data_IF_441765812737
#
_entry.id   IF_441765812737
#
_cell.length_a   1.000
_cell.length_b   1.000
_cell.length_c   1.000
_cell.angle_alpha   90.00
_cell.angle_beta   90.00
_cell.angle_gamma   90.00
#
_symmetry.space_group_name_H-M   'P 1'
#
loop_
_entity.id
_entity.type
_entity.pdbx_description
1 polymer ?
#
# COMPACT_ATOMS: atom_id res chain seq x y z
N UNK A 1 4.76 -0.90 14.84
CA UNK A 1 3.29 -1.11 16.07
C UNK A 1 3.78 -0.39 17.31
N UNK A 2 4.99 0.00 17.72
CA UNK A 2 4.70 0.96 19.30
C UNK A 2 4.12 2.17 18.98
N UNK A 3 4.26 3.00 18.12
CA UNK A 3 3.21 4.28 17.87
C UNK A 3 2.14 3.94 18.54
N UNK A 4 1.08 2.76 17.49
CA UNK A 4 -0.61 2.51 18.07
C UNK A 4 -0.18 1.70 19.59
N UNK A 5 0.53 0.97 20.05
CA UNK A 5 0.63 0.72 21.24
C UNK A 5 0.29 2.41 22.42
N UNK A 6 1.70 3.19 22.62
CA UNK A 6 1.89 4.23 23.34
C UNK A 6 0.98 5.20 22.82
N UNK A 7 0.56 5.82 21.76
CA UNK A 7 -0.72 6.41 21.33
C UNK A 7 -2.03 5.79 22.35
N UNK A 8 -2.03 5.04 22.57
CA UNK A 8 -3.69 4.16 22.93
C UNK A 8 -4.65 5.31 23.92
N UNK A 9 -3.60 5.05 25.36
CA UNK A 9 -3.84 6.19 26.03
C UNK A 9 -4.20 7.70 26.15
N UNK A 10 -4.04 8.33 24.68
CA UNK A 10 -3.79 9.58 24.41
C UNK A 10 -4.38 9.80 23.21
N UNK A 11 -5.43 9.01 23.14
CA UNK A 11 -6.18 8.82 22.07
C UNK A 11 -5.35 9.00 20.17
N UNK A 12 -4.47 8.75 20.56
CA UNK A 12 -3.80 8.55 19.19
C UNK A 12 -4.11 7.46 18.04
N UNK A 13 -4.22 7.05 17.36
CA UNK A 13 -4.50 6.52 16.39
C UNK A 13 -3.33 6.23 15.78
N UNK A 14 -3.04 5.09 15.17
CA UNK A 14 -1.97 4.67 14.41
C UNK A 14 -2.18 3.63 13.52
N UNK A 15 -1.96 3.86 12.03
CA UNK A 15 -1.89 2.26 11.20
C UNK A 15 -0.45 2.76 10.20
N UNK A 16 -0.80 1.52 9.28
CA UNK A 16 0.11 1.39 8.38
C UNK A 16 -0.21 0.68 7.02
N UNK A 17 -0.15 1.53 5.66
CA UNK A 17 -0.61 1.03 4.14
C UNK A 17 0.40 0.68 3.46
N UNK A 18 0.43 -0.45 2.95
CA UNK A 18 1.43 -0.65 2.13
C UNK A 18 0.72 -0.62 0.73
N UNK A 19 1.42 -0.28 -0.45
CA UNK A 19 1.18 -0.25 -1.36
C UNK A 19 1.85 -0.85 -2.35
N UNK A 20 1.39 -1.55 -3.26
CA UNK A 20 1.46 -2.32 -4.19
C UNK A 20 1.36 -1.75 -5.52
N UNK A 21 2.79 -1.36 -6.61
CA UNK A 21 2.22 -0.82 -7.80
C UNK A 21 1.47 -0.04 -8.43
N UNK A 22 1.25 1.26 -7.48
CA UNK A 22 0.10 2.58 -8.11
C UNK A 22 0.76 3.47 -8.86
N UNK A 23 0.16 3.53 -10.09
CA UNK A 23 0.62 4.64 -11.58
C UNK A 23 1.09 5.83 -10.35
N UNK A 24 2.36 6.23 -10.71
CA UNK A 24 2.63 7.79 -10.25
C UNK A 24 4.27 7.80 -10.98
N UNK A 25 4.54 9.33 -10.82
CA UNK A 25 5.72 9.61 -11.81
C UNK A 25 7.12 8.85 -10.86
N UNK A 26 6.92 7.99 -9.49
CA UNK A 26 7.66 7.33 -9.30
C UNK A 26 8.01 5.69 -9.59
N UNK A 27 7.15 5.62 -10.23
CA UNK A 27 6.93 3.73 -10.54
C UNK A 27 7.05 3.71 -12.00
N UNK A 28 7.21 5.28 -12.91
CA UNK A 28 7.14 4.82 -14.35
C UNK A 28 8.25 4.11 -14.96
N UNK A 29 9.60 3.50 -13.85
CA UNK A 29 10.68 2.48 -14.37
C UNK A 29 10.05 1.42 -13.98
N UNK A 30 8.87 1.36 -12.79
CA UNK A 30 8.26 -0.44 -13.22
C UNK A 30 7.50 -0.55 -14.07
N UNK A 31 6.94 0.26 -14.64
CA UNK A 31 5.81 0.09 -16.06
C UNK A 31 6.82 0.01 -17.50
N UNK A 32 7.72 0.29 -17.45
CA UNK A 32 9.06 0.13 -18.34
C UNK A 32 9.97 -1.10 -18.26
N UNK A 33 9.11 -2.05 -17.04
CA UNK A 33 9.49 -3.03 -16.59
C UNK A 33 10.54 -3.56 -15.45
N UNK A 34 10.18 -4.45 -14.37
CA UNK A 34 10.89 -4.74 -13.21
C UNK A 34 10.86 -6.04 -13.57
N UNK A 35 12.09 -6.58 -12.51
CA UNK A 35 13.26 -7.82 -12.70
C UNK A 35 11.99 -8.82 -11.66
N UNK A 36 11.45 -9.77 -11.76
CA UNK A 36 10.87 -11.11 -12.13
C UNK A 36 11.99 -12.01 -10.95
N UNK A 37 10.99 -12.58 -10.35
CA UNK A 37 12.07 -13.69 -9.59
C UNK A 37 12.63 -14.85 -10.51
N UNK A 38 11.90 -14.54 -11.68
CA UNK A 38 12.65 -15.87 -12.68
C UNK A 38 14.14 -15.14 -13.39
N UNK A 39 14.24 -13.83 -13.00
CA UNK A 39 15.67 -12.84 -13.36
C UNK A 39 15.20 -12.47 -14.73
N UNK A 40 14.06 -12.58 -14.83
CA UNK A 40 13.49 -12.16 -16.19
C UNK A 40 13.23 -10.47 -15.83
N UNK A 41 13.21 -9.05 -17.02
CA UNK A 41 12.65 -7.89 -16.60
C UNK A 41 11.36 -7.98 -17.52
N UNK A 42 10.33 -7.66 -17.24
CA UNK A 42 9.04 -7.44 -17.46
C UNK A 42 8.12 -6.04 -16.71
N UNK A 43 7.42 -5.44 -17.62
CA UNK A 43 6.19 -4.66 -17.12
C UNK A 43 5.13 -5.12 -16.30
N UNK A 44 5.14 -4.82 -14.90
CA UNK A 44 4.16 -5.15 -13.74
C UNK A 44 2.90 -4.11 -14.23
N UNK A 45 1.63 -5.56 -13.96
CA UNK A 45 0.37 -4.26 -13.59
C UNK A 45 0.62 -3.38 -12.63
N UNK A 46 0.08 -2.16 -13.08
CA UNK A 46 -0.48 -0.76 -12.12
C UNK A 46 -1.51 -1.02 -11.89
N UNK A 47 -2.32 0.12 -11.02
CA UNK A 47 -3.66 0.45 -10.40
C UNK A 47 -3.29 2.20 -10.48
N UNK A 48 -4.48 2.80 -10.43
CA UNK A 48 -4.49 4.13 -10.58
C UNK A 48 -3.88 4.58 -8.70
N UNK A 49 -3.14 5.39 -8.58
CA UNK A 49 -3.16 6.04 -7.37
C UNK A 49 -4.17 6.90 -6.48
N UNK A 50 -5.36 7.30 -7.13
CA UNK A 50 -6.69 7.56 -6.71
C UNK A 50 -7.00 6.88 -5.65
N UNK A 51 -6.59 5.15 -5.88
CA UNK A 51 -7.34 4.54 -5.13
C UNK A 51 -6.17 4.34 -3.66
N UNK A 52 -5.42 4.85 -3.71
CA UNK A 52 -4.41 5.00 -2.77
C UNK A 52 -5.22 5.99 -1.91
N UNK A 53 -5.43 7.06 -2.77
CA UNK A 53 -5.74 8.37 -2.12
C UNK A 53 -7.55 7.65 -1.17
N UNK A 54 -7.95 7.36 -1.82
CA UNK A 54 -9.55 6.70 -1.74
C UNK A 54 -9.03 6.28 0.09
N UNK A 55 -8.46 4.68 0.10
CA UNK A 55 -7.94 4.70 1.03
C UNK A 55 -7.17 5.43 2.05
N UNK A 56 -6.42 6.28 1.88
CA UNK A 56 -6.09 6.81 2.96
C UNK A 56 -7.23 8.05 3.41
N UNK A 57 -7.81 8.16 3.02
CA UNK A 57 -8.98 9.09 3.14
C UNK A 57 -9.73 8.39 4.06
N UNK A 58 -10.06 7.19 3.59
CA UNK A 58 -10.67 5.97 4.19
C UNK A 58 -10.46 5.94 5.88
N UNK A 59 -9.29 5.69 5.75
CA UNK A 59 -8.44 5.58 7.05
C UNK A 59 -8.24 7.13 8.49
N UNK A 60 -7.95 8.12 7.41
CA UNK A 60 -8.33 9.87 7.69
C UNK A 60 -9.71 9.77 8.11
N UNK A 61 -10.87 9.47 8.11
CA UNK A 61 -11.38 9.56 7.95
C UNK A 61 -12.80 8.80 9.11
N UNK A 62 -12.28 7.59 9.74
CA UNK A 62 -12.47 7.34 10.96
C UNK A 62 -12.31 8.19 12.17
N UNK A 63 -13.39 8.01 13.06
CA UNK A 63 -13.20 8.52 14.44
C UNK A 63 -12.24 7.53 14.91
N UNK A 64 -11.49 8.26 16.22
CA UNK A 64 -11.00 7.78 17.11
C UNK A 64 -10.67 6.58 17.75
N UNK A 65 -11.86 6.32 18.24
CA UNK A 65 -12.56 4.53 18.85
C UNK A 65 -12.17 3.57 17.73
N UNK A 66 -12.09 4.09 16.44
CA UNK A 66 -11.61 3.18 15.26
C UNK A 66 -10.65 3.60 14.93
N UNK A 67 -9.46 2.04 13.87
CA UNK A 67 -8.19 2.34 13.68
C UNK A 67 -8.18 0.89 12.64
N UNK A 68 -7.67 1.85 11.36
CA UNK A 68 -6.96 0.36 10.34
C UNK A 68 -5.67 0.33 10.67
N UNK A 69 -5.50 -0.79 11.54
CA UNK A 69 -3.74 -0.76 12.23
C UNK A 69 -2.95 -1.10 11.45
N UNK A 70 -3.34 -1.78 9.88
CA UNK A 70 -2.44 -2.43 8.73
C UNK A 70 -3.28 -2.46 7.57
N UNK A 71 -3.00 -2.32 6.50
CA UNK A 71 -3.63 -2.40 4.76
C UNK A 71 -2.78 -2.51 4.05
N UNK A 72 -3.02 -3.33 3.19
CA UNK A 72 -2.33 -3.31 1.90
C UNK A 72 -3.03 -3.12 0.67
N UNK A 73 -3.04 -2.47 -0.47
CA UNK A 73 -3.85 -2.13 -1.73
C UNK A 73 -2.97 -2.04 -2.36
N UNK A 74 -3.04 -2.54 -3.84
CA UNK A 74 -2.27 -3.50 -4.63
C UNK A 74 -3.04 -3.14 -6.09
N UNK A 75 -1.74 -3.60 -7.15
CA UNK A 75 -2.69 -3.64 -8.20
C UNK A 75 -2.78 -5.68 -8.61
N UNK A 76 -4.20 -5.86 -8.72
CA UNK A 76 -4.97 -7.40 -8.55
C UNK A 76 -3.34 -8.17 -9.08
N UNK A 77 -3.57 -7.75 -10.22
CA UNK A 77 -2.53 -8.41 -11.45
C UNK A 77 -0.68 -8.71 -10.62
N UNK A 78 -0.45 -8.08 -9.78
CA UNK A 78 1.00 -8.00 -9.50
C UNK A 78 1.16 -9.32 -8.47
N UNK A 79 3.03 -9.45 -9.26
CA UNK A 79 3.20 -11.40 -8.80
C UNK A 79 3.79 -11.08 -7.43
N UNK A 80 2.53 -10.49 -6.40
CA UNK A 80 3.14 -10.42 -4.70
C UNK A 80 2.88 -11.92 -4.44
N UNK A 81 1.51 -11.92 -4.19
CA UNK A 81 1.16 -13.27 -3.54
C UNK A 81 0.96 -14.47 -4.46
N UNK A 82 2.52 -14.95 -4.55
CA UNK A 82 2.42 -15.98 -5.41
C UNK A 82 4.12 -16.68 -4.41
N UNK A 83 4.08 -18.21 -4.88
CA UNK A 83 5.63 -18.70 -5.02
C UNK A 83 6.65 -18.21 -6.01
N UNK A 84 7.24 -17.59 -6.08
CA UNK A 84 8.17 -16.71 -6.92
C UNK A 84 8.80 -17.89 -7.88
#
# INVERSE_FOLDING_TARGET
>A
KALALEGRALGIACGQIDIGNAATDMTRQIEAGALQADGQVRPEPTMSAEHVADAVLYMAGLPLEANVLTMTVMATGMPFVGRG
#
